data_IF_767586271526
#
_entry.id   IF_767586271526
#
_cell.length_a   1.000
_cell.length_b   1.000
_cell.length_c   1.000
_cell.angle_alpha   90.00
_cell.angle_beta   90.00
_cell.angle_gamma   90.00
#
_symmetry.space_group_name_H-M   'P 1'
#
loop_
_entity.id
_entity.type
_entity.pdbx_description
1 polymer ?
#
# COMPACT_ATOMS: atom_id res chain seq x y z
N UNK A 1 13.48 -11.55 7.46
CA UNK A 1 12.41 -10.03 7.36
C UNK A 1 10.93 -10.68 7.85
N UNK A 2 10.44 -9.84 8.70
CA UNK A 2 8.74 -10.46 8.91
C UNK A 2 8.28 -9.99 7.44
N UNK A 3 8.11 -8.98 6.87
CA UNK A 3 7.15 -8.32 6.30
C UNK A 3 7.61 -9.26 4.95
N UNK A 4 7.99 -10.35 4.49
CA UNK A 4 8.11 -11.10 3.40
C UNK A 4 7.26 -12.19 4.24
N UNK A 5 7.15 -12.90 5.19
CA UNK A 5 6.39 -14.29 5.84
C UNK A 5 5.13 -13.98 5.83
N UNK A 6 4.41 -12.82 6.19
CA UNK A 6 3.14 -12.66 6.80
C UNK A 6 2.95 -12.10 5.39
N UNK A 7 1.15 -12.15 5.42
CA UNK A 7 0.03 -11.36 4.65
C UNK A 7 0.36 -9.66 4.64
N UNK A 8 0.23 -8.96 3.89
CA UNK A 8 -0.24 -7.79 4.55
C UNK A 8 -1.63 -7.43 3.77
N UNK A 9 -2.30 -6.56 5.08
CA UNK A 9 -3.70 -6.12 4.49
C UNK A 9 -3.72 -4.51 4.51
N UNK A 10 -4.08 -3.97 3.80
CA UNK A 10 -3.96 -2.59 3.77
C UNK A 10 -5.44 -1.82 3.56
N UNK A 11 -6.05 -0.91 4.36
CA UNK A 11 -7.27 -0.43 4.51
C UNK A 11 -7.77 0.81 4.28
N UNK A 12 -8.48 1.48 4.31
CA UNK A 12 -8.68 3.29 3.85
C UNK A 12 -10.14 2.88 4.83
N UNK A 13 -10.21 4.07 5.46
CA UNK A 13 -11.37 4.42 6.42
C UNK A 13 -11.76 5.99 6.29
N UNK A 14 -12.66 5.82 7.41
CA UNK A 14 -13.56 7.30 7.35
C UNK A 14 -14.27 8.34 5.80
N UNK A 15 -15.25 7.97 6.14
CA UNK A 15 -16.11 8.27 5.02
C UNK A 15 -16.14 7.01 3.54
N UNK A 16 -14.96 6.22 3.63
CA UNK A 16 -14.76 5.32 2.47
C UNK A 16 -14.39 4.06 2.82
N UNK A 17 -14.66 2.90 2.86
CA UNK A 17 -14.18 1.74 3.88
C UNK A 17 -13.63 0.63 2.73
N UNK A 18 -12.35 0.32 2.52
CA UNK A 18 -11.80 -0.49 1.58
C UNK A 18 -10.99 -1.25 1.74
N UNK A 19 -10.84 -2.40 1.47
CA UNK A 19 -9.26 -3.18 1.68
C UNK A 19 -8.93 -3.73 1.18
N UNK A 20 -7.22 -4.11 0.57
CA UNK A 20 -6.67 -5.26 0.08
C UNK A 20 -6.04 -6.17 0.63
N UNK A 21 -5.74 -7.07 0.03
CA UNK A 21 -4.45 -8.17 0.88
C UNK A 21 -3.82 -8.37 -0.07
N UNK A 22 -2.55 -8.69 0.53
CA UNK A 22 -1.44 -8.91 -0.03
C UNK A 22 -0.88 -10.27 0.20
N UNK A 23 -0.66 -11.37 -0.29
CA UNK A 23 0.03 -13.00 0.33
C UNK A 23 1.44 -12.56 0.34
N UNK A 24 1.80 -13.29 1.44
CA UNK A 24 3.33 -13.34 1.99
C UNK A 24 3.23 -14.36 -0.09
N UNK A 25 3.07 -15.17 -0.31
CA UNK A 25 3.54 -15.25 -1.74
C UNK A 25 3.79 -15.12 -2.89
N UNK A 26 2.59 -13.60 -3.19
CA UNK A 26 3.23 -12.64 -3.68
C UNK A 26 4.46 -11.73 -3.82
N UNK A 27 4.33 -11.30 -1.87
CA UNK A 27 5.40 -10.15 -1.94
C UNK A 27 6.56 -11.08 -2.49
N UNK A 28 7.03 -12.63 -2.03
CA UNK A 28 8.10 -12.91 -1.84
C UNK A 28 8.08 -13.48 -3.28
N UNK A 29 7.53 -13.62 -4.15
CA UNK A 29 7.22 -13.98 -5.70
C UNK A 29 8.35 -12.20 -6.74
N UNK A 30 7.38 -11.10 -6.48
CA UNK A 30 7.85 -9.74 -6.60
C UNK A 30 9.31 -9.61 -6.05
N UNK A 31 9.46 -9.39 -4.61
CA UNK A 31 10.60 -9.90 -4.09
C UNK A 31 12.08 -10.67 -5.28
N UNK A 32 11.92 -11.83 -5.38
CA UNK A 32 12.44 -12.49 -6.34
C UNK A 32 12.99 -11.63 -7.42
N UNK A 33 12.03 -11.42 -8.05
CA UNK A 33 12.09 -11.00 -9.35
C UNK A 33 12.81 -9.13 -9.44
N UNK A 34 12.20 -8.46 -8.39
CA UNK A 34 12.91 -7.51 -8.42
C UNK A 34 14.55 -7.65 -7.67
N UNK A 35 14.56 -8.36 -6.63
CA UNK A 35 16.18 -8.49 -6.51
C UNK A 35 16.93 -8.87 -7.69
N UNK A 36 16.96 -9.69 -8.47
CA UNK A 36 17.39 -10.37 -9.89
C UNK A 36 17.26 -9.14 -10.40
N UNK A 37 16.85 -8.33 -10.58
CA UNK A 37 17.64 -6.85 -11.12
C UNK A 37 18.14 -6.02 -10.62
N UNK A 38 18.88 -7.00 -9.26
CA UNK A 38 20.10 -5.93 -8.79
C UNK A 38 18.99 -4.95 -8.03
N UNK A 39 17.80 -4.53 -7.49
CA UNK A 39 16.95 -3.72 -6.59
C UNK A 39 17.36 -4.04 -5.40
N UNK A 40 17.40 -2.80 -4.39
CA UNK A 40 18.44 -2.81 -2.69
C UNK A 40 17.03 -3.13 -2.33
N UNK A 41 17.35 -3.83 -0.87
CA UNK A 41 16.03 -4.73 -0.58
C UNK A 41 14.95 -3.83 0.03
N UNK A 42 15.79 -2.40 0.82
CA UNK A 42 14.60 -1.08 1.35
C UNK A 42 13.94 -0.51 0.53
N UNK A 43 14.57 -0.37 -1.19
CA UNK A 43 13.65 0.09 -2.09
C UNK A 43 12.61 -1.00 -3.07
N UNK A 44 12.96 -2.46 -2.75
CA UNK A 44 11.94 -3.25 -2.99
C UNK A 44 10.58 -3.20 -2.14
N UNK A 45 10.84 -2.89 -0.55
CA UNK A 45 10.08 -3.05 0.16
C UNK A 45 8.99 -1.66 -0.25
N UNK A 46 9.70 -0.30 -0.18
CA UNK A 46 8.80 0.82 -0.43
C UNK A 46 8.33 1.19 -1.58
N UNK A 47 8.30 0.49 -3.09
CA UNK A 47 7.99 -0.25 -3.63
C UNK A 47 6.40 -1.09 -3.88
N UNK A 48 7.01 -2.05 -2.93
CA UNK A 48 5.58 -2.89 -2.91
C UNK A 48 4.51 -2.31 -2.06
N UNK A 49 5.18 -1.53 -1.14
CA UNK A 49 4.08 -0.77 -0.12
C UNK A 49 3.33 0.31 -0.98
N UNK A 50 4.11 1.09 -1.66
CA UNK A 50 3.43 2.19 -2.61
C UNK A 50 2.75 1.62 -3.66
N UNK A 51 3.08 1.00 -4.07
CA UNK A 51 2.19 -0.23 -5.11
C UNK A 51 0.78 -0.33 -4.83
N UNK A 52 0.83 -1.24 -3.38
CA UNK A 52 -0.13 -1.42 -2.54
C UNK A 52 -1.11 -0.38 -2.37
N UNK A 53 -0.50 0.67 -1.68
CA UNK A 53 -1.26 2.01 -1.55
C UNK A 53 -1.84 2.68 -2.39
N UNK A 54 -1.14 2.31 -4.00
CA UNK A 54 -2.03 3.04 -4.94
C UNK A 54 -2.97 1.88 -5.43
N UNK A 55 -2.75 0.46 -5.40
CA UNK A 55 -4.19 -0.78 -5.42
C UNK A 55 -5.27 -0.41 -4.84
N UNK A 56 -5.20 -0.02 -3.52
CA UNK A 56 -6.17 -0.09 -2.65
C UNK A 56 -6.96 1.70 -2.93
N UNK A 57 -6.19 2.83 -3.36
CA UNK A 57 -6.66 4.05 -3.80
C UNK A 57 -7.45 4.36 -4.78
N UNK A 58 -6.62 3.62 -5.68
CA UNK A 58 -6.91 4.32 -7.04
C UNK A 58 -8.36 4.00 -7.68
N UNK A 59 -9.64 3.74 -7.01
CA UNK A 59 -10.90 3.31 -7.59
C UNK A 59 -11.79 4.66 -6.98
N UNK A 60 -10.94 5.18 -6.00
CA UNK A 60 -11.71 6.37 -4.54
C UNK A 60 -11.27 7.76 -5.07
N UNK A 61 -9.94 7.66 -6.12
CA UNK A 61 -8.98 9.21 -6.23
C UNK A 61 -9.80 10.33 -6.44
N UNK A 62 -11.09 10.20 -6.89
CA UNK A 62 -11.98 11.61 -7.66
C UNK A 62 -12.98 11.70 -6.10
N UNK A 63 -12.75 10.93 -5.16
CA UNK A 63 -13.95 11.04 -3.94
C UNK A 63 -12.65 11.48 -3.04
N UNK A 64 -11.58 11.19 -2.60
CA UNK A 64 -10.26 11.31 -1.54
C UNK A 64 -10.27 13.28 -1.57
N UNK A 65 -10.22 13.73 -0.67
CA UNK A 65 -9.68 15.24 -0.24
C UNK A 65 -8.13 15.16 0.30
N UNK A 66 -8.04 14.17 1.44
CA UNK A 66 -6.87 14.24 1.38
C UNK A 66 -6.70 12.31 2.40
N UNK A 67 -5.39 11.93 2.21
CA UNK A 67 -5.33 10.52 2.57
C UNK A 67 -3.87 10.94 3.87
N UNK A 68 -4.07 10.11 4.99
CA UNK A 68 -3.18 9.95 5.78
C UNK A 68 -3.01 8.13 5.74
N UNK A 69 -1.23 8.45 5.37
CA UNK A 69 -0.60 6.97 5.35
C UNK A 69 0.04 6.46 6.82
N UNK A 70 -0.42 5.42 7.27
CA UNK A 70 0.30 5.09 8.74
C UNK A 70 2.15 4.76 8.45
N UNK A 71 2.59 5.84 9.23
CA UNK A 71 4.14 5.80 9.13
C UNK A 71 4.77 4.02 9.63
N UNK A 72 4.71 3.49 8.84
CA UNK A 72 5.42 1.89 8.92
C UNK A 72 6.71 1.60 8.69
N UNK A 73 7.37 2.70 8.06
CA UNK A 73 9.19 2.83 7.01
C UNK A 73 9.51 4.09 8.10
N UNK A 74 9.88 4.57 9.07
CA UNK A 74 10.58 5.58 9.69
C UNK A 74 11.70 5.60 8.57
N UNK A 75 11.76 7.19 8.42
CA UNK A 75 12.82 8.10 7.28
C UNK A 75 12.38 7.30 5.73
N UNK A 76 11.46 6.48 5.33
CA UNK A 76 10.88 6.31 3.86
C UNK A 76 9.80 7.11 3.15
N UNK A 77 9.26 7.98 4.11
CA UNK A 77 7.90 9.19 3.66
C UNK A 77 8.51 9.63 2.48
N UNK A 78 9.05 10.36 2.32
CA UNK A 78 9.41 11.24 0.85
C UNK A 78 9.38 10.00 -0.23
N UNK A 79 9.91 9.13 -0.30
CA UNK A 79 10.52 7.97 -1.05
C UNK A 79 8.79 7.33 -1.39
N UNK A 80 8.25 6.86 -0.22
CA UNK A 80 7.09 6.27 -0.45
C UNK A 80 5.62 7.08 -1.22
N UNK A 81 6.18 8.60 -1.12
CA UNK A 81 5.29 9.80 -1.29
C UNK A 81 5.35 9.71 -3.08
N UNK A 82 6.55 9.85 -3.30
CA UNK A 82 7.31 10.21 -4.44
C UNK A 82 6.74 8.72 -5.57
N UNK A 83 6.57 7.62 -5.26
CA UNK A 83 6.42 6.52 -5.65
C UNK A 83 5.22 6.35 -6.15
N UNK A 84 4.17 6.82 -5.11
CA UNK A 84 3.09 6.72 -4.66
C UNK A 84 1.92 7.37 -6.03
N UNK A 85 2.73 8.92 -5.64
CA UNK A 85 2.37 9.91 -6.89
C UNK A 85 2.72 9.77 -8.09
N UNK A 86 4.12 9.26 -8.24
CA UNK A 86 3.65 8.86 -10.05
C UNK A 86 3.03 7.80 -10.39
N UNK A 87 2.87 6.96 -9.69
CA UNK A 87 1.29 6.52 -10.33
C UNK A 87 -0.17 6.48 -10.22
N UNK A 88 -0.53 7.56 -9.30
CA UNK A 88 -1.41 8.61 -9.37
C UNK A 88 -1.50 9.24 -10.62
N UNK A 89 -0.19 10.04 -10.53
CA UNK A 89 -0.74 11.27 -11.53
C UNK A 89 -0.76 10.90 -12.78
N UNK A 90 -0.48 9.03 -13.12
CA UNK A 90 -1.19 8.62 -14.68
C UNK A 90 -2.07 8.38 -14.87
N UNK A 91 -2.86 8.51 -13.56
CA UNK A 91 -4.74 8.34 -13.51
C UNK A 91 -5.29 9.52 -13.02
N UNK A 92 -5.06 10.31 -12.20
CA UNK A 92 -5.80 11.36 -11.96
C UNK A 92 -4.39 12.40 -11.51
N UNK A 93 -4.38 13.11 -12.55
CA UNK A 93 -2.88 14.69 -12.23
C UNK A 93 -3.29 15.30 -11.58
N UNK A 94 -4.54 15.46 -11.37
CA UNK A 94 -4.85 16.68 -10.58
C UNK A 94 -4.42 16.78 -8.66
N UNK A 95 -3.88 15.41 -8.65
CA UNK A 95 -4.09 15.16 -7.15
C UNK A 95 -2.59 15.84 -6.55
N UNK A 96 -2.97 17.08 -5.78
CA UNK A 96 -1.67 17.66 -5.22
C UNK A 96 -1.09 16.66 -3.86
N UNK A 97 0.47 16.96 -3.86
CA UNK A 97 1.25 16.14 -3.04
C UNK A 97 0.74 16.20 -1.52
N UNK A 98 0.19 17.36 -1.35
CA UNK A 98 -0.36 18.06 0.28
C UNK A 98 -1.80 17.26 0.98
N UNK A 99 -2.15 16.35 -0.52
CA UNK A 99 -3.48 15.64 0.10
C UNK A 99 -2.55 14.30 0.48
N UNK A 100 -1.54 14.18 0.22
CA UNK A 100 -0.96 12.91 0.68
C UNK A 100 0.08 13.52 2.03
N UNK A 101 -0.84 13.02 2.99
CA UNK A 101 -0.15 13.04 4.64
C UNK A 101 0.58 11.67 5.14
N UNK A 102 1.80 11.97 5.67
CA UNK A 102 2.04 10.46 6.75
C UNK A 102 1.95 11.03 7.81
N UNK A 103 1.29 10.16 9.10
CA UNK A 103 1.11 10.01 10.54
C UNK A 103 0.74 8.98 11.08
N UNK A 104 0.65 9.03 12.49
CA UNK A 104 0.56 7.80 13.14
C UNK A 104 -1.09 7.47 13.27
N UNK A 105 -1.46 6.92 12.35
CA UNK A 105 -2.72 6.44 12.25
C UNK A 105 -3.40 5.83 13.22
N UNK A 106 -2.34 4.98 13.84
CA UNK A 106 -2.29 4.28 15.48
C UNK A 106 -3.83 2.86 15.40
N UNK A 107 -3.43 2.40 16.38
CA UNK A 107 -4.62 0.60 16.74
C UNK A 107 -5.68 1.51 16.82
N UNK A 108 -5.61 2.22 16.87
CA UNK A 108 -7.18 2.70 17.16
C UNK A 108 -8.19 3.34 16.06
N UNK A 109 -7.78 3.42 14.96
CA UNK A 109 -7.98 3.81 13.82
C UNK A 109 -8.98 2.74 13.02
N UNK A 110 -10.37 3.54 12.55
CA UNK A 110 -10.89 2.27 11.79
C UNK A 110 -10.04 1.76 10.79
N UNK A 111 -9.52 2.29 9.96
CA UNK A 111 -8.59 1.10 9.11
C UNK A 111 -7.69 0.11 9.60
N UNK A 112 -7.21 0.69 10.46
CA UNK A 112 -6.19 -0.62 11.61
C UNK A 112 -7.09 -1.43 11.93
N UNK A 113 -8.35 -1.05 12.14
CA UNK A 113 -9.54 -2.69 12.61
C UNK A 113 -9.66 -2.96 11.63
N UNK A 114 -10.17 -2.58 10.38
CA UNK A 114 -10.16 -3.12 8.90
C UNK A 114 -9.05 -3.89 8.37
N UNK A 115 -8.26 -3.54 8.55
CA UNK A 115 -7.18 -4.09 8.14
C UNK A 115 -6.63 -5.74 8.90
N UNK A 116 -6.55 -5.49 10.55
CA UNK A 116 -6.38 -6.20 11.06
C UNK A 116 -7.23 -7.43 11.42
N UNK A 117 -8.50 -7.49 11.03
CA UNK A 117 -9.71 -8.11 10.89
C UNK A 117 -9.17 -8.94 9.75
N UNK A 118 -8.92 -8.30 8.50
CA UNK A 118 -8.86 -8.99 7.09
C UNK A 118 -7.58 -9.85 7.21
N UNK A 119 -6.62 -9.30 8.32
CA UNK A 119 -5.49 -10.28 8.00
C UNK A 119 -5.73 -11.28 8.67
N UNK A 120 -6.23 -11.41 9.78
CA UNK A 120 -6.92 -12.28 10.96
C UNK A 120 -7.79 -13.31 10.03
N UNK A 121 -8.26 -13.24 8.65
CA UNK A 121 -9.35 -13.62 7.85
C UNK A 121 -10.79 -13.64 8.77
N UNK A 122 -10.84 -12.63 9.89
CA UNK A 122 -12.31 -12.65 10.24
C UNK A 122 -13.16 -12.21 9.19
N UNK A 123 -12.75 -11.11 8.35
CA UNK A 123 -13.23 -10.32 7.04
C UNK A 123 -12.66 -10.62 5.92
N UNK A 124 -13.52 -10.84 4.39
CA UNK A 124 -12.86 -10.84 3.25
C UNK A 124 -12.25 -9.93 2.83
N UNK A 125 -11.21 -9.71 2.23
CA UNK A 125 -10.69 -8.75 1.79
C UNK A 125 -11.54 -7.99 0.19
N UNK A 126 -11.46 -6.34 0.15
CA UNK A 126 -11.98 -6.10 -1.14
C UNK A 126 -11.19 -6.52 -1.99
N UNK A 127 -10.18 -6.61 -2.14
CA UNK A 127 -9.38 -7.39 -3.09
C UNK A 127 -8.01 -8.01 -2.66
N UNK A 128 -7.87 -9.26 -3.55
CA UNK A 128 -6.81 -10.13 -2.97
C UNK A 128 -5.98 -9.52 -4.16
N UNK A 129 -4.57 -9.16 -4.32
CA UNK A 129 -3.47 -9.13 -5.54
C UNK A 129 -2.75 -9.94 -5.54
N UNK A 130 -2.81 -10.03 -6.78
CA UNK A 130 -1.75 -11.32 -7.70
C UNK A 130 -0.29 -10.37 -7.58
N UNK A 131 0.67 -11.47 -8.09
CA UNK A 131 2.00 -11.12 -8.35
C UNK A 131 2.03 -10.13 -9.56
N UNK A 132 1.41 -10.38 -10.62
CA UNK A 132 1.42 -9.60 -11.83
C UNK A 132 1.20 -8.60 -11.66
N UNK A 133 0.07 -8.00 -10.89
CA UNK A 133 -0.72 -6.70 -10.72
C UNK A 133 0.11 -5.88 -9.65
N UNK A 134 0.95 -6.87 -8.62
CA UNK A 134 1.79 -5.81 -7.79
C UNK A 134 3.35 -5.53 -8.55
N UNK A 135 3.98 -6.45 -9.12
CA UNK A 135 5.01 -6.23 -9.79
C UNK A 135 4.68 -4.98 -11.05
N UNK A 136 3.84 -5.23 -12.08
CA UNK A 136 3.63 -4.35 -12.83
C UNK A 136 3.96 -2.67 -12.24
N UNK A 137 3.40 -2.41 -10.93
CA UNK A 137 3.40 -1.10 -10.25
C UNK A 137 5.18 -0.66 -9.56
N UNK A 138 5.77 -1.93 -9.45
CA UNK A 138 7.30 -1.56 -8.39
C UNK A 138 8.35 -1.37 -9.83
#
# INVERSE_FOLDING_TARGET
>A
MEVLRVDTALALSNGITASILIPAAVKREVYRQLKYRGVKHNMIVARMFAAGLFLLLRDYLGSITTVIIDVEYEGWDAIIRGLLLARIRKVSPCIHKDQIGFGYVGKKSPAHKVALEVFRKKHAPGKKINAQGLLSLC
#
